data_IF_863546769083
#
_entry.id   IF_863546769083
#
_cell.length_a   1.000
_cell.length_b   1.000
_cell.length_c   1.000
_cell.angle_alpha   90.00
_cell.angle_beta   90.00
_cell.angle_gamma   90.00
#
_symmetry.space_group_name_H-M   'P 1'
#
loop_
_entity.id
_entity.type
_entity.pdbx_description
1 polymer ?
#
# COMPACT_ATOMS: atom_id res chain seq x y z
N UNK A 1 -12.03 9.08 27.09
CA UNK A 1 -11.55 10.39 27.46
C UNK A 1 -9.73 10.75 27.71
N UNK A 2 -8.99 9.55 28.44
CA UNK A 2 -7.93 10.32 28.17
C UNK A 2 -6.98 9.75 27.14
N UNK A 3 -7.60 8.40 26.59
CA UNK A 3 -6.89 7.73 25.78
C UNK A 3 -7.18 8.21 24.16
N UNK A 4 -8.00 9.08 23.83
CA UNK A 4 -7.82 9.69 22.53
C UNK A 4 -6.88 10.74 22.35
N UNK A 5 -7.18 11.96 23.42
CA UNK A 5 -6.14 12.58 24.23
C UNK A 5 -4.93 12.43 24.07
N UNK A 6 -4.45 11.32 24.29
CA UNK A 6 -2.90 10.79 24.60
C UNK A 6 -2.59 10.40 22.69
N UNK A 7 -3.35 9.68 22.23
CA UNK A 7 -3.39 9.33 20.77
C UNK A 7 -3.25 10.71 20.24
N UNK A 8 -3.82 12.10 20.26
CA UNK A 8 -4.14 13.19 19.06
C UNK A 8 -2.74 13.57 19.67
N UNK A 9 -1.89 13.77 21.22
CA UNK A 9 -0.70 14.27 20.95
C UNK A 9 0.39 13.60 19.70
N UNK A 10 0.09 12.42 20.73
CA UNK A 10 1.12 11.21 19.35
C UNK A 10 1.22 11.15 17.98
N UNK A 11 0.14 11.39 17.58
CA UNK A 11 -0.22 11.21 15.95
C UNK A 11 0.48 13.14 15.48
N UNK A 12 0.14 14.10 16.23
CA UNK A 12 0.57 15.10 16.02
C UNK A 12 2.14 15.12 15.87
N UNK A 13 3.08 14.77 16.97
CA UNK A 13 3.82 14.36 17.46
C UNK A 13 5.01 13.75 16.03
N UNK A 14 4.26 12.55 14.90
CA UNK A 14 4.88 11.77 14.77
C UNK A 14 4.42 12.48 12.91
N UNK A 15 3.83 12.80 12.95
CA UNK A 15 2.88 13.76 11.74
C UNK A 15 3.67 14.89 11.29
N UNK A 16 4.14 15.51 12.61
CA UNK A 16 5.17 16.79 12.33
C UNK A 16 6.72 16.17 12.02
N UNK A 17 7.39 15.29 12.76
CA UNK A 17 8.52 14.69 12.14
C UNK A 17 8.33 13.93 10.87
N UNK A 18 7.12 13.23 10.50
CA UNK A 18 7.25 12.59 9.10
C UNK A 18 8.14 13.06 8.13
N UNK A 19 9.08 12.32 7.57
CA UNK A 19 9.38 12.87 6.01
C UNK A 19 8.57 12.19 5.15
N UNK A 20 7.31 12.42 4.86
CA UNK A 20 6.64 11.93 3.13
C UNK A 20 7.30 12.01 2.66
N UNK A 21 7.97 12.89 1.91
CA UNK A 21 8.91 12.74 0.36
C UNK A 21 10.00 10.91 0.76
N UNK A 22 10.81 11.04 2.03
CA UNK A 22 10.64 9.56 2.36
C UNK A 22 10.14 8.64 2.66
N UNK A 23 9.23 8.52 2.79
CA UNK A 23 7.65 7.45 2.54
C UNK A 23 7.69 7.17 0.96
N UNK A 24 7.35 8.10 0.37
CA UNK A 24 6.81 8.34 -1.19
C UNK A 24 7.25 9.39 -1.71
N UNK A 25 8.29 9.43 -3.04
CA UNK A 25 8.79 10.62 -3.40
C UNK A 25 7.18 11.24 -3.98
N UNK A 26 7.66 12.50 -3.93
CA UNK A 26 6.40 13.55 -4.03
C UNK A 26 4.88 13.69 -2.92
N UNK A 27 5.23 13.04 -1.72
CA UNK A 27 3.36 12.44 -1.19
C UNK A 27 3.25 13.87 -0.76
N UNK A 28 2.34 14.61 -0.66
CA UNK A 28 1.68 15.35 -0.13
C UNK A 28 0.25 15.08 0.71
N UNK A 29 0.04 15.09 2.19
CA UNK A 29 -1.11 14.63 2.69
C UNK A 29 -2.22 15.17 2.43
N UNK A 30 -3.02 14.74 2.53
CA UNK A 30 -4.26 15.38 2.70
C UNK A 30 -4.88 15.93 3.88
N UNK A 31 -6.15 16.11 4.27
CA UNK A 31 -6.70 16.74 5.63
C UNK A 31 -6.82 14.79 6.15
N UNK A 32 -6.66 14.74 7.69
CA UNK A 32 -7.21 13.52 8.09
C UNK A 32 -7.72 13.51 9.35
N UNK A 33 -8.55 12.91 10.08
CA UNK A 33 -9.08 12.90 11.82
C UNK A 33 -9.06 11.43 12.50
N UNK A 34 -8.60 11.84 13.49
CA UNK A 34 -8.59 10.44 14.50
C UNK A 34 -10.16 10.33 15.16
N UNK A 35 -10.48 9.91 15.69
CA UNK A 35 -11.73 9.58 16.13
C UNK A 35 -12.01 8.44 16.85
N UNK A 36 -13.32 8.92 18.14
CA UNK A 36 -13.70 7.74 18.62
C UNK A 36 -15.23 7.63 18.39
N UNK A 37 -16.24 6.87 19.52
CA UNK A 37 -17.70 7.33 19.55
C UNK A 37 -17.98 8.55 20.14
N UNK A 38 -17.22 9.49 20.43
CA UNK A 38 -17.28 10.65 21.17
C UNK A 38 -16.90 12.12 20.59
N UNK A 39 -15.96 11.73 20.03
CA UNK A 39 -15.17 13.18 19.44
C UNK A 39 -14.03 12.52 18.24
N UNK A 40 -14.25 13.80 17.24
CA UNK A 40 -13.51 13.74 16.11
C UNK A 40 -11.95 14.80 16.43
N UNK A 41 -10.93 14.53 16.13
CA UNK A 41 -9.47 15.61 15.97
C UNK A 41 -9.18 15.59 14.15
N UNK A 42 -9.57 16.73 13.35
CA UNK A 42 -9.36 16.79 12.65
C UNK A 42 -7.91 17.54 12.09
N UNK A 43 -6.62 17.42 11.25
CA UNK A 43 -6.29 18.40 11.00
C UNK A 43 -5.86 18.43 9.49
N UNK A 44 -5.19 20.08 9.08
CA UNK A 44 -4.77 20.26 7.83
C UNK A 44 -6.04 20.40 7.05
N UNK A 45 -6.98 20.45 7.66
CA UNK A 45 -8.68 20.72 6.58
C UNK A 45 -8.63 22.48 6.05
N UNK A 46 -8.71 22.60 4.78
CA UNK A 46 -8.73 24.26 4.21
C UNK A 46 -9.61 25.16 4.97
N UNK A 47 -10.97 24.09 5.61
CA UNK A 47 -11.70 25.32 6.31
C UNK A 47 -11.42 26.23 7.80
N UNK A 48 -9.94 25.29 7.82
CA UNK A 48 -9.25 25.26 9.39
C UNK A 48 -8.64 26.89 9.02
N UNK A 49 -8.96 27.91 9.42
CA UNK A 49 -8.15 29.23 8.96
C UNK A 49 -7.07 29.61 10.19
N UNK A 50 -7.74 29.44 11.49
CA UNK A 50 -6.14 29.86 12.45
C UNK A 50 -5.82 28.91 13.06
N UNK A 51 -6.30 27.41 13.25
CA UNK A 51 -5.70 26.44 13.78
C UNK A 51 -5.22 25.30 12.90
N UNK A 52 -4.54 24.54 12.97
CA UNK A 52 -3.93 23.39 12.05
C UNK A 52 -5.03 21.98 12.58
N UNK A 53 -5.44 22.34 13.56
CA UNK A 53 -6.15 21.11 14.48
C UNK A 53 -7.28 21.82 14.96
N UNK A 54 -8.67 20.53 14.60
CA UNK A 54 -10.08 21.36 14.99
C UNK A 54 -10.35 19.77 15.53
N UNK A 55 -11.28 20.34 16.77
CA UNK A 55 -12.26 18.80 17.58
C UNK A 55 -13.65 19.48 17.17
N UNK A 56 -14.33 18.17 17.45
CA UNK A 56 -16.01 18.00 17.30
C UNK A 56 -16.47 16.89 17.78
N UNK A 57 -17.61 17.14 18.12
CA UNK A 57 -18.47 15.57 18.45
C UNK A 57 -18.64 14.98 17.50
N UNK A 58 -18.29 13.27 17.94
CA UNK A 58 -18.27 12.28 16.76
C UNK A 58 -19.81 12.38 15.94
N UNK A 59 -19.71 11.93 14.72
CA UNK A 59 -21.28 11.87 13.56
C UNK A 59 -20.92 10.37 13.34
N UNK A 60 -21.97 10.01 12.22
CA UNK A 60 -21.81 9.48 11.54
C UNK A 60 -21.21 9.64 10.04
N UNK A 61 -20.70 10.49 9.64
CA UNK A 61 -19.33 10.30 8.60
C UNK A 61 -18.51 9.72 8.79
N UNK A 62 -17.90 9.50 10.44
CA UNK A 62 -16.78 9.67 10.77
C UNK A 62 -16.98 7.58 11.18
N UNK A 63 -16.52 6.58 9.97
CA UNK A 63 -17.41 5.46 10.18
C UNK A 63 -16.58 4.82 9.52
N UNK A 64 -15.64 3.33 10.05
CA UNK A 64 -14.42 2.92 9.26
C UNK A 64 -12.91 3.51 9.56
N UNK A 65 -11.88 3.56 8.55
CA UNK A 65 -10.94 3.47 8.14
C UNK A 65 -10.34 3.85 6.58
N UNK A 66 -10.99 4.85 6.19
CA UNK A 66 -11.27 5.52 4.70
C UNK A 66 -10.60 6.30 4.39
N UNK A 67 -11.33 7.04 3.15
CA UNK A 67 -11.08 8.19 2.53
C UNK A 67 -12.51 8.84 2.67
N UNK A 68 -12.69 9.83 3.19
CA UNK A 68 -14.32 10.70 3.37
C UNK A 68 -14.30 12.07 2.63
N UNK A 69 -15.39 12.25 2.38
CA UNK A 69 -15.19 13.68 1.75
C UNK A 69 -16.16 14.75 2.60
N UNK A 70 -15.39 15.10 3.49
CA UNK A 70 -15.92 15.83 5.27
C UNK A 70 -15.52 16.99 4.36
N UNK A 71 -16.87 17.77 4.15
CA UNK A 71 -17.16 19.49 3.76
C UNK A 71 -16.48 19.63 2.26
N UNK A 72 -17.28 18.43 1.75
CA UNK A 72 -16.22 18.61 -0.03
C UNK A 72 -14.85 18.53 -0.34
N UNK A 73 -13.63 17.91 1.17
CA UNK A 73 -12.61 18.08 0.61
C UNK A 73 -12.37 16.55 0.88
N UNK A 74 -11.14 15.88 0.34
CA UNK A 74 -10.60 14.27 1.25
C UNK A 74 -10.17 14.74 2.15
N UNK A 75 -10.56 13.80 3.08
CA UNK A 75 -10.09 13.21 4.91
C UNK A 75 -10.13 12.12 4.75
N UNK A 76 -8.53 11.78 5.27
CA UNK A 76 -8.33 10.35 5.95
C UNK A 76 -8.95 10.31 7.29
N UNK A 77 -9.60 9.05 7.54
CA UNK A 77 -10.12 8.92 8.83
C UNK A 77 -9.78 7.20 9.37
N UNK A 78 -9.41 7.75 10.77
CA UNK A 78 -8.97 6.46 11.06
C UNK A 78 -9.38 6.04 12.70
N UNK A 79 -10.15 5.08 12.78
CA UNK A 79 -11.07 4.96 14.48
C UNK A 79 -9.65 4.79 15.41
N UNK A 80 -9.54 5.23 16.55
CA UNK A 80 -9.06 4.93 17.82
C UNK A 80 -9.44 3.59 18.45
N UNK A 81 -10.39 3.31 18.03
CA UNK A 81 -11.01 2.00 18.88
C UNK A 81 -10.39 0.95 18.01
N UNK A 82 -10.29 1.06 16.97
CA UNK A 82 -9.70 0.02 16.47
C UNK A 82 -8.14 -0.28 16.78
N UNK A 83 -7.97 1.11 16.57
CA UNK A 83 -6.28 0.87 16.76
C UNK A 83 -5.50 1.68 17.66
N UNK A 84 -6.03 1.09 19.05
CA UNK A 84 -5.78 1.94 21.09
C UNK A 84 -4.49 2.17 20.60
N UNK A 85 -3.45 2.14 20.02
CA UNK A 85 -1.71 2.49 20.40
C UNK A 85 -1.06 2.88 19.03
N UNK A 86 -0.79 3.31 19.16
CA UNK A 86 0.27 4.49 18.67
C UNK A 86 0.70 3.91 17.09
N UNK A 87 1.52 2.53 17.85
CA UNK A 87 2.45 2.03 16.43
C UNK A 87 1.34 1.36 15.49
N UNK A 88 0.27 1.46 15.98
CA UNK A 88 -0.73 0.76 14.93
C UNK A 88 -1.45 1.69 14.29
N UNK A 89 -1.95 2.72 15.03
CA UNK A 89 -2.55 3.95 14.62
C UNK A 89 -2.08 4.60 13.24
N UNK A 90 -1.06 4.98 13.59
CA UNK A 90 0.15 5.90 12.55
C UNK A 90 0.28 5.17 10.86
N UNK A 91 0.56 3.66 11.32
CA UNK A 91 0.84 3.10 10.28
C UNK A 91 -0.53 3.55 9.27
N UNK A 92 -1.50 2.99 9.66
CA UNK A 92 -2.36 3.16 9.68
C UNK A 92 -3.15 4.15 8.64
N UNK A 93 -2.72 5.28 9.37
CA UNK A 93 -2.85 6.81 9.04
C UNK A 93 -2.40 6.97 7.67
N UNK A 94 -1.05 6.63 7.60
CA UNK A 94 -0.20 6.91 6.07
C UNK A 94 -0.98 6.51 5.51
N UNK A 95 -1.24 4.76 5.67
CA UNK A 95 -2.01 4.11 4.40
C UNK A 95 -3.53 5.30 3.88
N UNK A 96 -4.27 5.51 4.49
CA UNK A 96 -5.18 6.26 4.28
C UNK A 96 -4.91 8.09 3.38
N UNK A 97 -3.79 8.63 4.00
CA UNK A 97 -3.07 9.47 3.78
C UNK A 97 -2.68 9.29 2.26
N UNK A 98 -2.08 8.51 2.16
CA UNK A 98 -1.44 7.89 0.96
C UNK A 98 -2.90 7.73 -0.24
N UNK A 99 -4.00 7.19 0.07
CA UNK A 99 -4.90 6.95 -0.98
C UNK A 99 -5.57 8.32 -0.82
N UNK A 100 -5.38 9.48 -0.26
CA UNK A 100 -6.06 10.71 -0.21
C UNK A 100 -5.33 11.85 -1.18
N UNK A 101 -3.68 11.34 -1.21
CA UNK A 101 -2.92 11.62 -2.17
C UNK A 101 -2.52 10.80 -3.90
N UNK A 102 -3.31 9.61 -4.07
CA UNK A 102 -3.52 9.15 -5.05
C UNK A 102 -4.48 9.87 -5.50
N UNK A 103 -5.83 10.11 -4.86
CA UNK A 103 -6.94 10.60 -5.13
C UNK A 103 -6.79 11.93 -5.83
N UNK A 104 -6.21 12.68 -5.03
CA UNK A 104 -5.97 14.15 -5.50
C UNK A 104 -4.62 13.67 -7.28
N UNK A 105 -4.01 13.34 -7.62
CA UNK A 105 -3.64 12.94 -8.40
C UNK A 105 -4.09 12.06 -9.27
N UNK A 106 -5.63 12.29 -9.01
CA UNK A 106 -6.74 11.37 -10.09
C UNK A 106 -6.59 10.04 -10.55
N UNK A 107 -5.74 8.48 -9.79
CA UNK A 107 -5.86 7.87 -9.55
C UNK A 107 -7.01 7.35 -9.94
N UNK A 108 -7.43 6.55 -10.97
CA UNK A 108 -8.46 6.00 -11.68
C UNK A 108 -8.39 4.16 -12.34
N UNK A 109 -7.30 3.93 -11.79
CA UNK A 109 -6.99 2.32 -11.79
C UNK A 109 -7.76 1.29 -11.09
N UNK A 110 -8.76 1.49 -10.33
CA UNK A 110 -9.40 1.25 -9.92
C UNK A 110 -9.91 -0.15 -9.86
N UNK A 111 -9.79 -1.47 -9.08
CA UNK A 111 -10.95 -2.53 -9.83
C UNK A 111 -11.92 -2.66 -9.82
N UNK A 112 -12.86 -3.32 -11.10
CA UNK A 112 -13.64 -3.69 -11.26
C UNK A 112 -14.29 -4.67 -10.08
N UNK A 113 -14.92 -4.06 -9.12
CA UNK A 113 -15.69 -4.62 -8.12
C UNK A 113 -16.41 -6.03 -8.25
N UNK A 114 -16.95 -5.89 -9.54
CA UNK A 114 -17.79 -7.26 -10.22
C UNK A 114 -17.24 -8.14 -10.54
N UNK A 115 -16.27 -7.82 -11.43
CA UNK A 115 -15.12 -8.97 -11.51
C UNK A 115 -14.83 -10.20 -10.43
N UNK A 116 -14.28 -9.15 -9.20
CA UNK A 116 -13.88 -9.80 -7.82
C UNK A 116 -15.12 -10.81 -7.46
N UNK A 117 -16.39 -10.42 -7.67
CA UNK A 117 -17.57 -11.75 -7.38
C UNK A 117 -17.59 -12.77 -8.45
N UNK A 118 -17.17 -12.92 -9.42
CA UNK A 118 -17.14 -13.76 -10.48
C UNK A 118 -15.42 -14.48 -10.64
N UNK A 119 -14.75 -13.55 -9.91
CA UNK A 119 -13.08 -14.55 -9.46
C UNK A 119 -12.99 -16.29 -9.90
N UNK A 120 -12.02 -16.66 -11.09
CA UNK A 120 -12.57 -17.78 -11.18
C UNK A 120 -11.75 -18.82 -9.70
N UNK A 121 -11.93 -20.00 -9.48
CA UNK A 121 -11.35 -20.86 -9.05
C UNK A 121 -10.47 -22.00 -9.31
N UNK A 122 -9.39 -22.25 -9.87
CA UNK A 122 -8.58 -22.84 -10.92
C UNK A 122 -7.47 -23.56 -10.18
N UNK A 123 -7.54 -24.48 -9.99
CA UNK A 123 -5.79 -25.22 -9.54
C UNK A 123 -4.81 -24.83 -9.72
N UNK A 124 -4.73 -24.79 -11.23
CA UNK A 124 -3.47 -24.95 -11.29
C UNK A 124 -3.64 -23.36 -11.45
N UNK A 125 -4.26 -22.43 -11.37
CA UNK A 125 -3.78 -20.90 -11.35
C UNK A 125 -3.22 -20.54 -9.76
N UNK A 126 -4.33 -21.20 -8.88
CA UNK A 126 -3.86 -20.71 -7.31
C UNK A 126 -2.53 -21.59 -7.17
N UNK A 127 -1.86 -22.91 -7.54
CA UNK A 127 -0.41 -23.00 -7.76
C UNK A 127 0.23 -22.30 -8.25
N UNK A 128 0.06 -21.97 -9.63
CA UNK A 128 1.23 -20.84 -10.23
C UNK A 128 1.20 -19.40 -9.44
N UNK A 129 -0.12 -19.14 -8.74
CA UNK A 129 -0.31 -18.28 -7.90
C UNK A 129 0.95 -18.28 -6.38
N UNK A 130 0.86 -19.14 -5.91
CA UNK A 130 1.89 -18.89 -4.98
C UNK A 130 3.02 -19.48 -5.27
N UNK A 131 3.61 -20.25 -6.57
CA UNK A 131 4.94 -20.24 -6.58
C UNK A 131 5.45 -18.78 -6.98
N UNK A 132 4.52 -17.89 -7.93
CA UNK A 132 5.09 -16.73 -8.48
C UNK A 132 5.33 -15.65 -7.34
N UNK A 133 4.64 -15.85 -6.00
CA UNK A 133 4.55 -14.95 -4.50
C UNK A 133 5.41 -15.92 -3.79
N UNK A 134 6.05 -17.18 -3.70
CA UNK A 134 6.74 -17.32 -3.53
C UNK A 134 8.46 -16.63 -3.71
N UNK A 135 8.54 -16.96 -5.20
CA UNK A 135 9.31 -16.13 -6.12
C UNK A 135 9.46 -14.62 -5.28
N UNK A 136 8.76 -14.10 -5.92
CA UNK A 136 8.67 -12.21 -5.38
C UNK A 136 8.91 -11.97 -4.05
N UNK A 137 8.71 -12.99 -3.00
CA UNK A 137 8.89 -12.87 -1.59
C UNK A 137 10.75 -12.48 -1.72
N UNK A 138 10.95 -14.03 -2.06
CA UNK A 138 12.13 -14.38 -1.51
C UNK A 138 13.11 -13.36 -2.51
N UNK A 139 12.83 -13.06 -4.02
CA UNK A 139 13.57 -11.84 -4.57
C UNK A 139 13.96 -10.87 -3.75
N UNK A 140 12.66 -10.26 -2.34
CA UNK A 140 12.93 -9.02 -1.79
C UNK A 140 13.70 -9.57 -0.53
N UNK A 141 13.99 -10.36 -0.55
CA UNK A 141 14.85 -11.38 1.13
C UNK A 141 16.51 -11.65 0.87
N UNK A 142 16.48 -11.65 -1.06
CA UNK A 142 17.76 -11.68 -1.15
C UNK A 142 18.82 -10.86 -1.76
N UNK A 143 20.05 -10.88 -1.31
CA UNK A 143 20.50 -9.82 -1.26
C UNK A 143 21.74 -9.55 -2.16
N UNK A 144 22.25 -10.78 -2.63
CA UNK A 144 22.44 -11.22 -4.02
C UNK A 144 21.76 -10.71 -5.49
N UNK A 145 22.53 -10.07 -6.04
CA UNK A 145 21.85 -9.48 -7.22
C UNK A 145 21.59 -10.75 -8.34
N UNK A 146 22.07 -11.65 -8.69
CA UNK A 146 22.22 -12.10 -9.80
C UNK A 146 21.03 -13.55 -9.08
N UNK A 147 21.33 -13.72 -8.19
CA UNK A 147 19.95 -14.73 -7.22
C UNK A 147 18.34 -13.67 -7.65
N UNK A 148 18.63 -12.55 -7.03
CA UNK A 148 17.70 -11.70 -6.92
C UNK A 148 16.85 -11.70 -8.42
N UNK A 149 17.50 -11.85 -9.12
CA UNK A 149 17.12 -11.04 -10.56
C UNK A 149 16.58 -12.63 -11.84
N UNK A 150 17.31 -13.97 -11.09
CA UNK A 150 16.60 -14.76 -11.02
C UNK A 150 15.32 -15.30 -10.55
N UNK A 151 14.99 -14.82 -9.15
CA UNK A 151 13.98 -15.00 -8.85
C UNK A 151 12.60 -13.67 -9.31
N UNK A 152 13.23 -12.62 -9.63
CA UNK A 152 12.31 -12.02 -10.87
C UNK A 152 11.71 -12.28 -11.74
N UNK A 153 12.80 -13.10 -12.56
CA UNK A 153 12.17 -13.16 -13.94
C UNK A 153 11.30 -15.02 -13.73
N UNK A 154 11.60 -15.35 -12.53
CA UNK A 154 10.80 -16.80 -11.99
C UNK A 154 9.24 -16.65 -11.71
N UNK A 155 9.47 -15.40 -10.99
CA UNK A 155 7.74 -14.91 -10.85
C UNK A 155 6.91 -14.33 -12.20
N UNK A 156 7.55 -13.42 -12.86
CA UNK A 156 7.13 -12.81 -14.17
C UNK A 156 6.85 -14.01 -15.22
N UNK A 157 7.36 -14.98 -15.11
CA UNK A 157 7.31 -16.21 -15.95
C UNK A 157 5.97 -16.92 -15.54
N UNK A 158 5.85 -17.37 -13.63
CA UNK A 158 4.67 -17.58 -13.18
C UNK A 158 3.55 -17.32 -13.50
N UNK A 159 3.94 -15.57 -13.46
CA UNK A 159 2.29 -15.13 -13.17
C UNK A 159 2.25 -14.88 -15.14
N UNK A 160 3.04 -14.53 -16.15
CA UNK A 160 2.43 -14.69 -17.52
C UNK A 160 2.00 -16.24 -17.55
N UNK A 161 2.46 -17.40 -17.26
CA UNK A 161 1.33 -18.60 -17.22
C UNK A 161 0.27 -18.06 -16.88
N UNK A 162 -0.02 -18.16 -15.86
CA UNK A 162 -1.26 -17.97 -14.82
C UNK A 162 -2.23 -16.97 -15.16
N UNK A 163 -1.72 -15.42 -15.62
CA UNK A 163 -2.28 -15.14 -16.49
C UNK A 163 -3.33 -15.55 -17.78
N UNK A 164 -2.80 -16.07 -18.46
CA UNK A 164 -3.52 -16.93 -19.49
C UNK A 164 -4.41 -18.21 -19.09
N UNK A 165 -4.60 -18.29 -17.69
CA UNK A 165 -5.35 -19.17 -17.39
C UNK A 165 -6.83 -18.23 -16.70
N UNK A 166 -6.46 -16.68 -16.32
CA UNK A 166 -7.17 -16.21 -15.67
C UNK A 166 -8.12 -15.14 -16.04
N UNK A 167 -7.12 -15.18 -17.77
CA UNK A 167 -7.70 -14.01 -18.52
C UNK A 167 -7.89 -12.64 -18.08
N UNK A 168 -9.46 -12.35 -18.23
CA UNK A 168 -9.87 -10.95 -17.91
C UNK A 168 -9.95 -10.75 -16.58
N UNK A 169 -9.60 -11.39 -15.24
CA UNK A 169 -9.38 -11.30 -13.77
C UNK A 169 -8.36 -11.15 -13.78
N UNK A 170 -6.90 -11.34 -14.38
CA UNK A 170 -6.03 -10.53 -14.31
C UNK A 170 -5.89 -9.12 -13.84
N UNK A 171 -6.90 -8.47 -14.88
CA UNK A 171 -7.17 -7.13 -14.79
C UNK A 171 -7.30 -6.82 -13.37
N UNK A 172 -8.45 -7.23 -12.75
CA UNK A 172 -8.35 -7.10 -11.64
C UNK A 172 -7.90 -7.30 -10.43
N UNK A 173 -6.88 -7.99 -10.65
CA UNK A 173 -5.82 -8.47 -9.53
C UNK A 173 -4.85 -7.06 -9.56
N UNK A 174 -4.05 -6.61 -11.01
CA UNK A 174 -3.46 -5.86 -11.66
C UNK A 174 -4.00 -4.44 -11.03
N UNK A 175 -4.83 -3.97 -11.05
CA UNK A 175 -5.92 -3.25 -10.29
C UNK A 175 -5.82 -3.07 -8.70
N UNK A 176 -5.96 -3.94 -8.23
CA UNK A 176 -5.63 -3.89 -6.63
C UNK A 176 -4.34 -3.96 -6.41
N UNK A 177 -3.31 -4.93 -6.87
CA UNK A 177 -2.08 -4.39 -6.49
C UNK A 177 -1.46 -3.12 -6.97
N UNK A 178 -2.44 -2.42 -7.80
CA UNK A 178 -1.88 -0.79 -8.74
C UNK A 178 -2.44 0.22 -7.54
N UNK A 179 -3.34 -0.02 -6.81
CA UNK A 179 -3.96 0.91 -6.11
C UNK A 179 -3.35 0.52 -4.31
N UNK A 180 -3.88 -0.77 -4.02
CA UNK A 180 -3.57 -0.99 -2.57
C UNK A 180 -2.00 -1.01 -2.20
N UNK A 181 -0.91 -1.90 -3.53
CA UNK A 181 0.25 -2.00 -2.80
C UNK A 181 0.64 -0.92 -2.91
N UNK A 182 1.12 0.19 -3.36
CA UNK A 182 1.53 1.67 -2.93
C UNK A 182 0.85 2.01 -1.29
N UNK A 183 -0.18 1.60 -1.28
CA UNK A 183 -0.66 2.68 0.18
C UNK A 183 -0.11 1.55 1.28
N UNK A 184 0.02 0.00 1.14
CA UNK A 184 0.45 -0.52 1.78
C UNK A 184 1.94 -0.49 2.06
N UNK A 185 2.94 -0.62 1.07
CA UNK A 185 3.87 -0.11 1.23
C UNK A 185 4.62 1.18 1.84
N UNK A 186 3.75 2.22 1.58
CA UNK A 186 3.69 3.69 2.64
C UNK A 186 3.38 2.80 3.93
N UNK A 187 2.18 2.08 4.03
CA UNK A 187 1.93 1.90 5.58
C UNK A 187 3.10 1.01 6.19
N UNK A 188 4.00 0.44 5.15
CA UNK A 188 5.02 -0.66 5.61
C UNK A 188 6.20 0.45 6.17
N UNK A 189 6.61 1.71 5.41
CA UNK A 189 7.83 2.46 5.44
C UNK A 189 7.35 2.98 7.05
N UNK A 190 5.94 3.57 7.15
CA UNK A 190 5.91 4.17 8.77
C UNK A 190 5.74 3.52 9.61
N UNK A 191 5.56 2.02 9.39
CA UNK A 191 5.19 1.47 10.18
C UNK A 191 6.92 1.01 11.20
N UNK A 192 8.01 0.43 9.85
CA UNK A 192 9.12 0.71 10.06
C UNK A 192 10.00 1.82 10.54
N UNK A 193 9.39 2.47 10.76
CA UNK A 193 9.95 3.96 11.33
C UNK A 193 9.73 4.45 12.96
N UNK A 194 8.24 3.88 13.13
CA UNK A 194 8.07 3.74 14.83
C UNK A 194 8.41 2.27 15.38
N UNK A 195 8.48 1.33 14.49
CA UNK A 195 9.00 0.02 15.26
C UNK A 195 10.73 -0.10 15.60
N UNK A 196 10.79 -0.85 16.67
CA UNK A 196 12.11 -1.24 17.01
C UNK A 196 12.64 -2.51 15.79
N UNK A 197 11.55 -3.23 15.44
CA UNK A 197 11.15 -4.40 14.77
C UNK A 197 12.37 -4.64 13.18
N UNK A 198 13.49 -5.07 13.34
CA UNK A 198 14.51 -5.56 11.83
C UNK A 198 13.56 -5.29 10.72
N UNK A 199 13.92 -4.79 9.53
CA UNK A 199 13.19 -4.95 8.38
C UNK A 199 12.48 -6.00 7.97
N UNK A 200 13.33 -7.11 7.48
CA UNK A 200 12.98 -8.53 7.25
C UNK A 200 11.99 -9.20 8.42
N UNK A 201 11.83 -9.63 9.66
CA UNK A 201 10.91 -9.91 10.29
C UNK A 201 9.32 -8.62 10.04
N UNK A 202 9.60 -7.38 9.98
CA UNK A 202 8.36 -6.74 10.04
C UNK A 202 7.61 -6.98 8.59
N UNK A 203 8.56 -7.28 7.55
CA UNK A 203 8.17 -7.81 5.78
C UNK A 203 7.82 -9.03 6.12
N UNK A 204 8.18 -10.17 6.98
CA UNK A 204 7.51 -11.27 6.92
C UNK A 204 5.89 -11.20 7.42
N UNK A 205 5.34 -10.42 8.76
CA UNK A 205 4.62 -10.07 9.48
C UNK A 205 3.52 -9.88 7.91
N UNK A 206 4.17 -8.83 7.22
CA UNK A 206 3.12 -8.11 6.15
C UNK A 206 2.76 -9.73 5.29
N UNK A 207 3.69 -10.42 4.93
CA UNK A 207 3.81 -10.82 3.70
C UNK A 207 2.76 -12.67 4.07
N UNK A 208 3.13 -12.90 5.37
CA UNK A 208 2.58 -14.05 5.50
C UNK A 208 1.80 -14.85 4.74
N UNK A 209 0.33 -14.15 4.47
CA UNK A 209 -1.20 -14.16 3.99
C UNK A 209 -0.91 -14.83 2.11
N UNK A 210 0.57 -14.27 1.86
CA UNK A 210 0.75 -14.89 0.47
C UNK A 210 0.97 -16.23 0.09
N UNK A 211 1.58 -17.26 1.59
CA UNK A 211 1.75 -18.54 1.18
C UNK A 211 1.08 -19.48 1.57
N UNK A 212 0.03 -18.92 2.34
CA UNK A 212 -1.53 -19.76 3.61
C UNK A 212 -2.55 -20.06 1.85
N UNK A 213 -2.54 -20.80 1.61
CA UNK A 213 -3.55 -21.33 0.36
C UNK A 213 -4.81 -20.82 0.89
N UNK A 214 -5.54 -21.15 1.98
CA UNK A 214 -6.63 -20.84 2.17
C UNK A 214 -7.08 -19.45 2.26
N UNK A 215 -5.70 -18.75 3.48
CA UNK A 215 -6.31 -17.09 3.10
C UNK A 215 -5.56 -16.51 2.58
N UNK A 216 -4.89 -16.86 1.08
CA UNK A 216 -4.53 -16.24 0.36
C UNK A 216 -5.14 -15.87 -1.29
N UNK A 217 -6.63 -17.32 -0.82
CA UNK A 217 -7.82 -17.11 -2.06
C UNK A 217 -8.91 -16.60 -1.09
N UNK A 218 -9.49 -16.20 -0.09
CA UNK A 218 -9.89 -15.92 0.90
C UNK A 218 -10.08 -14.49 1.20
N UNK A 219 -8.96 -13.90 1.04
CA UNK A 219 -8.35 -12.34 1.49
C UNK A 219 -7.75 -12.08 -0.24
N UNK A 220 -8.11 -12.52 -0.98
CA UNK A 220 -7.35 -12.18 -2.33
C UNK A 220 -7.42 -10.42 -2.20
N UNK A 221 -7.93 -9.25 -1.71
CA UNK A 221 -8.07 -8.08 -2.02
C UNK A 221 -6.44 -7.76 -0.82
N UNK A 222 -6.37 -8.44 0.10
CA UNK A 222 -5.44 -8.25 1.00
C UNK A 222 -3.77 -8.74 0.63
N UNK A 223 -4.16 -10.15 -0.07
CA UNK A 223 -2.96 -10.87 -0.77
C UNK A 223 -2.23 -10.11 -2.27
N UNK A 224 -3.25 -9.52 -2.97
CA UNK A 224 -3.23 -8.41 -4.14
C UNK A 224 -2.40 -7.37 -3.61
N UNK A 225 -2.36 -6.60 -2.34
CA UNK A 225 -2.02 -5.46 -1.87
C UNK A 225 -0.94 -6.18 -1.24
N UNK A 226 -0.30 -7.00 -0.99
CA UNK A 226 0.80 -7.46 -0.01
C UNK A 226 1.76 -7.75 -1.66
N UNK A 227 1.53 -8.26 -2.98
CA UNK A 227 2.65 -8.57 -4.04
C UNK A 227 2.42 -7.15 -4.58
N UNK A 228 1.89 -6.05 -4.43
CA UNK A 228 2.01 -4.95 -5.07
C UNK A 228 3.08 -4.82 -4.21
N UNK A 229 2.92 -4.26 -2.89
CA UNK A 229 4.09 -3.66 -2.02
C UNK A 229 5.20 -4.36 -1.75
N UNK A 230 5.18 -5.73 -2.34
CA UNK A 230 6.58 -6.42 -2.80
C UNK A 230 7.26 -6.18 -3.84
N UNK A 231 6.28 -5.64 -4.95
CA UNK A 231 6.91 -5.08 -6.34
C UNK A 231 7.38 -3.49 -6.13
N UNK A 232 6.60 -3.10 -5.01
CA UNK A 232 7.19 -1.26 -5.08
C UNK A 232 8.58 -1.57 -4.15
N UNK A 233 9.22 -2.60 -3.38
CA UNK A 233 10.35 -2.81 -2.45
C UNK A 233 11.15 -3.20 -3.72
N UNK A 234 11.00 -4.02 -5.31
CA UNK A 234 12.16 -4.32 -5.95
C UNK A 234 12.23 -3.35 -6.90
N UNK A 235 11.26 -2.22 -6.99
CA UNK A 235 11.48 -0.90 -7.89
C UNK A 235 12.35 -0.02 -7.48
N UNK A 236 11.73 0.09 -5.48
CA UNK A 236 13.16 0.92 -4.59
C UNK A 236 14.27 0.27 -4.84
N UNK A 237 14.53 -0.71 -5.14
CA UNK A 237 15.89 -1.91 -5.03
C UNK A 237 16.90 -1.09 -6.29
N UNK A 238 15.99 -0.81 -7.43
CA UNK A 238 16.25 -1.20 -8.75
C UNK A 238 16.59 0.24 -9.77
N UNK A 239 15.23 0.96 -9.18
CA UNK A 239 15.27 2.35 -10.08
C UNK A 239 15.37 3.65 -9.04
N UNK A 240 15.88 4.94 -8.92
CA UNK A 240 15.65 5.91 -8.21
C UNK A 240 14.58 6.64 -9.28
N UNK A 241 13.67 7.27 -8.53
CA UNK A 241 12.37 8.13 -8.69
C UNK A 241 11.04 7.05 -10.07
N UNK A 242 11.55 6.13 -9.73
CA UNK A 242 10.20 5.44 -10.20
C UNK A 242 8.92 5.79 -9.72
N UNK A 243 8.42 6.15 -8.47
CA UNK A 243 6.99 6.54 -7.60
C UNK A 243 6.78 7.70 -8.91
N UNK A 244 7.32 8.65 -8.90
CA UNK A 244 7.18 9.84 -10.22
C UNK A 244 7.09 9.29 -11.03
N UNK A 245 6.98 8.38 -11.75
CA UNK A 245 7.15 7.91 -13.28
C UNK A 245 6.06 7.05 -13.39
N UNK A 246 5.91 6.28 -12.13
CA UNK A 246 4.46 5.36 -12.17
C UNK A 246 3.48 6.09 -12.02
N UNK A 247 3.10 7.28 -11.28
CA UNK A 247 2.15 7.67 -10.54
C UNK A 247 1.41 8.79 -12.00
N UNK A 248 2.51 8.67 -12.88
CA UNK A 248 2.10 9.57 -14.15
C UNK A 248 1.67 8.62 -15.28
N UNK A 249 2.11 7.78 -15.07
CA UNK A 249 1.92 6.14 -15.98
C UNK A 249 0.10 5.75 -15.65
N UNK A 250 -0.09 5.13 -16.89
CA UNK A 250 -1.17 4.93 -17.34
C UNK A 250 -1.26 3.29 -17.18
N UNK A 251 0.09 2.83 -16.57
CA UNK A 251 0.13 1.21 -16.60
C UNK A 251 -0.31 0.94 -15.84
N UNK A 252 -0.09 -0.29 -15.34
CA UNK A 252 -0.81 -1.18 -14.05
C UNK A 252 0.72 -1.36 -13.84
N UNK A 253 0.67 -1.17 -11.81
CA UNK A 253 2.02 -1.85 -11.05
C UNK A 253 2.92 -3.21 -11.74
N UNK A 254 2.31 -3.65 -12.35
CA UNK A 254 2.80 -5.13 -12.60
C UNK A 254 3.49 -4.74 -13.89
N UNK A 255 2.66 -4.06 -15.01
CA UNK A 255 3.53 -3.72 -16.43
C UNK A 255 4.25 -2.50 -16.12
N UNK A 256 4.41 -1.71 -15.35
CA UNK A 256 5.53 -0.87 -14.93
C UNK A 256 6.56 -1.36 -14.67
N UNK A 257 6.79 -2.41 -13.53
CA UNK A 257 7.51 -3.29 -13.22
C UNK A 257 8.42 -3.91 -14.38
N UNK A 258 7.44 -4.87 -15.10
CA UNK A 258 7.67 -5.48 -16.08
C UNK A 258 8.89 -4.72 -17.14
N UNK A 259 8.20 -3.60 -17.15
CA UNK A 259 8.71 -2.48 -18.67
C UNK A 259 10.26 -1.58 -18.31
N UNK A 260 10.10 -1.83 -16.63
CA UNK A 260 11.56 -1.25 -15.76
C UNK A 260 12.46 -1.78 -16.04
N UNK A 261 12.49 -3.12 -15.55
CA UNK A 261 13.01 -4.86 -15.57
C UNK A 261 13.50 -4.45 -17.39
N UNK A 262 13.18 -4.53 -18.79
CA UNK A 262 13.25 -4.68 -19.68
C UNK A 262 14.13 -3.86 -19.93
N UNK A 263 13.90 -2.31 -19.72
CA UNK A 263 14.60 -1.21 -19.57
C UNK A 263 16.37 -1.22 -19.23
N UNK A 264 16.25 -2.33 -18.12
CA UNK A 264 17.84 -2.16 -17.26
C UNK A 264 18.48 -3.19 -18.10
N UNK A 265 17.99 -4.65 -18.87
CA UNK A 265 18.83 -5.42 -19.64
C UNK A 265 19.05 -4.71 -21.06
N UNK A 266 18.54 -3.41 -21.58
CA UNK A 266 19.15 -3.20 -22.64
C UNK A 266 20.05 -1.69 -22.81
N UNK A 267 19.65 -1.31 -21.13
CA UNK A 267 20.96 -0.28 -20.79
C UNK A 267 22.66 -1.00 -20.26
N UNK A 268 22.36 -2.45 -20.51
CA UNK A 268 23.69 -2.93 -19.53
C UNK A 268 23.54 -2.76 -18.08
N UNK A 269 23.25 -4.09 -17.57
CA UNK A 269 24.12 -4.40 -15.78
C UNK A 269 25.35 -4.00 -15.46
N UNK A 270 25.98 -2.77 -15.88
CA UNK A 270 27.18 -2.74 -15.69
C UNK A 270 27.15 -1.24 -14.75
N UNK A 271 26.39 -1.50 -13.80
CA UNK A 271 26.91 -0.48 -12.36
C UNK A 271 25.56 -0.99 -10.96
N UNK A 272 25.77 -1.98 -10.62
CA UNK A 272 25.37 -2.04 -9.33
C UNK A 272 27.09 -2.98 -8.53
#
# INVERSE_FOLDING_TARGET
MQQIEDLRKQVDEMVEKTDFNGLWNGFEPVAFAIYDKEKVYLWNHPDNLDDNITFFPWNPQFSGDDLIFYRDYPTAIVSTDHYPVIDCLYPRLMQELFRGYQFLLGEARFPDTWAGFRYPIYLDAIDLKIKERVCLHEACMEEDAAVKEKKIFEFISFRNRRIKLIQEFAAYEFSLETVKGPALYVQFKAHKRCSRNAERPLLNQYTSILFEQGQSLFHLKKSCACSGMLMCFLLDALYRNWQFSFMRSEKSLYDFFCDSLYSLEHRGFSAL
#
